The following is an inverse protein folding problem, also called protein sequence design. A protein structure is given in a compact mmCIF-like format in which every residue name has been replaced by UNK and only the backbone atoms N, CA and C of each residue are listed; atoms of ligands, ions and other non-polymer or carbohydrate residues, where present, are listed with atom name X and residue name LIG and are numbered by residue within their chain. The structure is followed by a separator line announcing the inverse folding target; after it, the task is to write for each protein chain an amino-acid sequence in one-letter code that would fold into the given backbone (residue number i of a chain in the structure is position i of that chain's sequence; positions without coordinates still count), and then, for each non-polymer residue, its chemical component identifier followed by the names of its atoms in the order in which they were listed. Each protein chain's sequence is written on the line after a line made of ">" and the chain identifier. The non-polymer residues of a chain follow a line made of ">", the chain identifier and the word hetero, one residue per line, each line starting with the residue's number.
data_IF_326930501068
#
_entry.id   IF_326930501068
#
_cell.length_a   1.000
_cell.length_b   1.000
_cell.length_c   1.000
_cell.angle_alpha   90.00
_cell.angle_beta   90.00
_cell.angle_gamma   90.00
#
_symmetry.space_group_name_H-M   'P 1'
#
loop_
_entity.id
_entity.type
_entity.pdbx_description
1 polymer ?
#
# COMPACT_ATOMS: atom_id res chain seq x y z
N UNK A 1 26.23 -10.20 -21.38
CA UNK A 1 26.42 -9.14 -21.37
C UNK A 1 24.75 -8.90 -19.68
N UNK A 2 25.54 -8.49 -18.73
CA UNK A 2 24.68 -8.83 -17.18
C UNK A 2 24.61 -7.71 -16.79
N UNK A 3 23.48 -7.10 -17.03
CA UNK A 3 22.28 -5.92 -16.80
C UNK A 3 22.54 -5.72 -15.52
N UNK A 4 23.38 -5.23 -14.17
CA UNK A 4 22.83 -5.60 -13.01
C UNK A 4 21.57 -4.24 -12.99
N UNK A 5 20.58 -4.40 -12.46
CA UNK A 5 19.46 -3.89 -12.35
C UNK A 5 20.36 -3.27 -10.48
N UNK A 6 20.59 -2.43 -10.49
CA UNK A 6 20.98 -1.55 -9.11
C UNK A 6 19.40 -1.89 -8.91
N UNK A 7 19.34 -2.52 -7.61
CA UNK A 7 18.06 -2.04 -6.63
C UNK A 7 18.03 -0.67 -5.41
N UNK A 8 18.02 0.23 -5.71
CA UNK A 8 17.90 1.17 -5.23
C UNK A 8 16.93 0.84 -4.25
N UNK A 9 17.23 0.48 -2.93
CA UNK A 9 16.72 0.17 -1.78
C UNK A 9 16.35 1.77 -0.60
N UNK A 10 15.92 2.76 -1.64
CA UNK A 10 15.79 4.00 -1.19
C UNK A 10 14.02 4.00 -0.90
N UNK A 11 13.62 4.24 0.48
CA UNK A 11 12.07 4.09 0.36
C UNK A 11 11.71 5.72 0.41
N UNK A 12 10.95 5.92 -0.99
CA UNK A 12 10.52 7.66 -0.95
C UNK A 12 9.55 8.23 -0.55
N UNK A 13 8.50 7.36 -0.02
CA UNK A 13 7.53 7.42 0.96
C UNK A 13 7.11 5.88 1.72
N UNK A 14 6.38 6.28 2.79
CA UNK A 14 5.49 4.98 3.59
C UNK A 14 4.06 5.81 3.80
N UNK A 15 3.10 4.57 3.74
CA UNK A 15 1.95 4.86 3.80
C UNK A 15 1.45 4.02 5.25
N UNK A 16 0.70 4.06 6.61
CA UNK A 16 0.40 3.43 7.39
C UNK A 16 -0.71 3.13 7.11
N UNK A 17 -0.97 1.42 7.08
CA UNK A 17 -2.18 0.69 6.64
C UNK A 17 -2.06 -0.52 8.01
N UNK A 18 -3.68 -0.78 8.00
CA UNK A 18 -4.19 -1.27 9.03
C UNK A 18 -4.55 -2.80 8.41
N UNK A 19 -4.48 -4.03 9.24
CA UNK A 19 -4.77 -5.40 8.35
C UNK A 19 -5.93 -5.72 9.68
N UNK A 20 -7.05 -6.14 9.03
CA UNK A 20 -8.06 -6.51 9.60
C UNK A 20 -8.10 -8.26 9.72
N UNK A 21 -8.24 -8.94 10.64
CA UNK A 21 -8.05 -10.93 10.66
C UNK A 21 -9.25 -10.97 11.78
N UNK A 22 -10.24 -11.47 11.03
CA UNK A 22 -11.59 -12.28 11.84
C UNK A 22 -10.83 -13.67 12.16
N UNK A 23 -10.66 -13.72 13.22
CA UNK A 23 -10.56 -15.02 14.18
C UNK A 23 -11.76 -15.74 14.94
N UNK A 24 -12.26 -16.72 14.51
CA UNK A 24 -12.93 -18.00 14.92
C UNK A 24 -12.59 -18.60 15.91
N UNK A 25 -12.56 -18.33 17.44
CA UNK A 25 -11.98 -19.30 18.61
C UNK A 25 -13.57 -19.96 19.17
N UNK A 26 -13.22 -20.91 19.27
CA UNK A 26 -14.42 -22.09 20.11
C UNK A 26 -15.67 -21.80 19.64
N UNK A 27 -16.26 -20.35 20.30
CA UNK A 27 -17.36 -20.13 20.19
C UNK A 27 -18.18 -18.34 19.20
N UNK A 28 -16.32 -17.76 19.35
CA UNK A 28 -16.45 -16.31 19.36
C UNK A 28 -15.78 -15.41 18.05
N UNK A 29 -16.13 -14.82 17.60
CA UNK A 29 -15.69 -13.77 16.48
C UNK A 29 -15.00 -12.90 16.82
N UNK A 30 -13.63 -12.81 17.22
CA UNK A 30 -12.67 -12.13 17.69
C UNK A 30 -12.37 -11.27 16.45
N UNK A 31 -12.11 -9.81 16.53
CA UNK A 31 -11.18 -9.09 15.55
C UNK A 31 -10.22 -8.50 15.89
N UNK A 32 -9.02 -8.66 15.37
CA UNK A 32 -7.40 -8.82 15.67
C UNK A 32 -7.09 -7.67 14.30
N UNK A 33 -6.35 -6.67 15.06
CA UNK A 33 -5.80 -5.76 13.54
C UNK A 33 -4.77 -5.19 14.22
N UNK A 34 -3.76 -4.85 13.51
CA UNK A 34 -2.58 -4.91 13.61
C UNK A 34 -2.26 -3.45 12.37
N UNK A 35 -1.04 -3.13 12.61
CA UNK A 35 -0.44 -2.39 11.95
C UNK A 35 0.53 -2.55 10.93
N UNK A 36 0.48 -2.59 9.89
CA UNK A 36 1.60 -2.64 8.78
C UNK A 36 1.67 -1.33 7.58
N UNK A 37 2.63 -1.48 6.44
CA UNK A 37 3.33 -0.39 5.90
C UNK A 37 2.91 -0.90 4.72
N UNK A 38 2.59 0.38 3.79
CA UNK A 38 3.13 0.09 2.50
C UNK A 38 4.04 1.12 1.69
N UNK A 39 5.45 0.85 1.26
CA UNK A 39 6.61 1.51 0.92
C UNK A 39 6.33 1.85 -0.50
N UNK A 40 6.84 3.03 -1.14
CA UNK A 40 7.21 3.49 -2.16
C UNK A 40 8.73 3.41 -2.15
N UNK A 41 9.20 2.59 -3.48
CA UNK A 41 10.56 2.35 -3.84
C UNK A 41 10.61 3.33 -5.50
N UNK A 42 11.74 3.51 -6.00
CA UNK A 42 11.76 3.70 -7.13
C UNK A 42 11.07 2.99 -8.47
N UNK A 43 10.80 1.87 -7.99
CA UNK A 43 10.46 1.25 -9.12
C UNK A 43 9.07 -0.55 -8.94
N UNK A 44 8.76 -0.06 -7.49
CA UNK A 44 7.65 -1.03 -6.54
C UNK A 44 7.15 -0.32 -5.54
N UNK A 45 5.79 -0.60 -5.30
CA UNK A 45 5.44 -0.79 -4.00
C UNK A 45 5.51 -1.89 -3.34
N UNK A 46 5.36 -1.82 -1.84
CA UNK A 46 5.72 -3.15 -1.20
C UNK A 46 5.07 -2.82 0.02
N UNK A 47 4.53 -4.12 0.48
CA UNK A 47 3.63 -4.74 2.10
C UNK A 47 4.53 -6.17 2.35
N UNK A 48 4.13 -5.74 3.69
CA UNK A 48 4.63 -7.27 4.15
C UNK A 48 3.95 -8.54 3.23
N UNK A 49 2.88 -8.55 2.54
CA UNK A 49 2.83 -9.71 2.12
C UNK A 49 2.62 -9.53 0.53
N UNK A 50 3.11 -8.49 -0.14
CA UNK A 50 3.08 -8.50 -1.37
C UNK A 50 4.04 -7.10 -1.86
N UNK A 51 4.63 -7.59 -3.55
CA UNK A 51 5.54 -6.10 -4.09
C UNK A 51 4.43 -6.52 -5.34
N UNK A 52 4.51 -4.55 -5.49
CA UNK A 52 3.89 -4.37 -7.25
C UNK A 52 4.11 -3.92 -7.65
N UNK A 53 5.07 -4.34 -8.82
CA UNK A 53 6.01 -3.58 -9.62
C UNK A 53 5.24 -2.29 -10.32
N UNK A 54 5.85 -1.31 -10.13
CA UNK A 54 4.97 -0.10 -10.92
C UNK A 54 4.85 0.48 -11.96
N UNK A 55 5.11 -0.29 -12.87
CA UNK A 55 4.38 -0.08 -14.44
C UNK A 55 3.50 -1.60 -14.35
N UNK A 56 3.29 -1.99 -13.68
CA UNK A 56 1.48 -2.49 -13.40
C UNK A 56 0.81 -1.83 -12.57
N UNK A 57 1.15 -0.68 -11.88
CA UNK A 57 0.28 0.41 -11.40
C UNK A 57 -0.23 1.20 -11.89
N UNK A 58 -1.45 1.53 -11.74
CA UNK A 58 -1.60 2.80 -13.16
C UNK A 58 -2.24 3.83 -12.05
N UNK A 59 -3.12 3.83 -10.97
CA UNK A 59 -3.27 4.90 -10.34
C UNK A 59 -3.24 4.46 -9.03
N UNK A 60 -3.60 5.62 -7.57
CA UNK A 60 -3.77 5.28 -6.22
C UNK A 60 -4.84 6.78 -6.12
N UNK A 61 -5.84 5.59 -5.92
CA UNK A 61 -7.03 6.41 -5.00
C UNK A 61 -7.30 6.57 -3.48
N UNK A 62 -8.38 7.08 -2.89
CA UNK A 62 -7.92 6.71 -1.10
C UNK A 62 -9.97 7.98 -1.27
N UNK A 63 -10.14 7.00 -0.02
CA UNK A 63 -11.85 7.83 0.61
C UNK A 63 -11.53 8.06 2.30
N UNK A 64 -11.00 8.88 2.69
CA UNK A 64 -10.15 9.29 4.26
C UNK A 64 -11.02 10.24 4.72
N UNK A 65 -11.15 10.35 5.94
CA UNK A 65 -11.65 11.26 7.15
C UNK A 65 -10.97 10.81 8.16
N UNK A 66 -10.44 12.55 9.07
CA UNK A 66 -9.87 12.16 10.29
C UNK A 66 -10.71 11.61 11.27
N UNK A 67 -9.75 10.58 11.71
CA UNK A 67 -10.86 10.08 13.18
C UNK A 67 -11.35 8.63 12.67
N UNK A 68 -11.32 8.15 11.20
CA UNK A 68 -12.15 7.00 10.93
C UNK A 68 -10.90 6.14 9.98
N UNK A 69 -11.33 4.81 10.37
CA UNK A 69 -10.99 3.76 9.09
C UNK A 69 -11.26 4.47 7.54
N UNK A 70 -10.46 4.75 7.16
CA UNK A 70 -10.41 5.01 5.40
C UNK A 70 -9.76 4.36 4.67
N UNK A 71 -9.99 4.05 3.26
CA UNK A 71 -9.75 3.63 2.10
C UNK A 71 -8.50 3.95 1.20
N UNK A 72 -7.59 3.27 1.04
CA UNK A 72 -6.65 3.20 0.29
C UNK A 72 -6.72 2.01 -1.12
N UNK A 73 -7.19 2.29 -2.42
CA UNK A 73 -6.81 1.50 -3.65
C UNK A 73 -5.91 1.94 -4.54
N UNK A 74 -5.10 0.67 -4.60
CA UNK A 74 -4.19 0.86 -5.63
C UNK A 74 -4.42 0.01 -7.21
N UNK A 75 -4.70 0.80 -8.02
CA UNK A 75 -5.13 -0.19 -9.22
C UNK A 75 -3.92 -0.45 -10.30
N UNK A 76 -4.40 -1.65 -10.62
CA UNK A 76 -2.95 -2.42 -11.24
C UNK A 76 -3.88 -3.05 -12.37
N UNK A 77 -2.65 -3.57 -13.27
CA UNK A 77 -3.05 -4.32 -14.07
C UNK A 77 -4.33 -5.65 -14.10
N UNK A 78 -3.64 -6.44 -12.67
CA UNK A 78 -4.77 -7.20 -11.83
C UNK A 78 -5.93 -6.60 -11.61
N UNK A 79 -6.33 -5.91 -11.64
CA UNK A 79 -7.73 -5.10 -10.53
C UNK A 79 -6.75 -4.36 -9.55
N UNK A 80 -7.92 -4.02 -8.47
CA UNK A 80 -8.00 -3.18 -7.27
C UNK A 80 -7.52 -3.20 -6.20
N UNK A 81 -6.52 -3.75 -5.83
CA UNK A 81 -5.81 -3.88 -4.16
C UNK A 81 -6.47 -2.88 -3.10
N UNK A 82 -7.20 -3.07 -2.36
CA UNK A 82 -7.64 -2.27 -0.99
C UNK A 82 -6.87 -2.34 0.50
N UNK A 83 -6.44 -1.05 0.30
CA UNK A 83 -5.91 -1.20 2.14
C UNK A 83 -6.78 -0.62 3.08
N UNK A 84 -7.06 -0.86 4.31
CA UNK A 84 -7.96 0.06 5.17
C UNK A 84 -6.51 1.15 5.84
N UNK A 85 -6.80 2.50 5.54
CA UNK A 85 -5.84 3.48 6.30
C UNK A 85 -6.43 4.56 7.54
N UNK A 86 -5.60 4.91 8.52
CA UNK A 86 -6.23 5.15 9.45
C UNK A 86 -5.61 7.10 9.48
N UNK A 87 -3.95 7.01 8.63
CA UNK A 87 -3.56 8.31 8.53
C UNK A 87 -3.81 8.94 7.23
N UNK A 88 -3.24 10.52 6.98
CA UNK A 88 -3.39 10.91 6.03
C UNK A 88 -2.61 10.83 4.73
N UNK A 89 -3.14 10.10 3.46
CA UNK A 89 -2.62 9.23 2.65
C UNK A 89 -1.92 10.82 1.62
N UNK A 90 -2.29 11.72 1.58
CA UNK A 90 -2.15 12.63 0.57
C UNK A 90 -0.37 12.79 0.26
N UNK A 91 0.63 13.07 1.10
CA UNK A 91 1.84 12.98 1.39
C UNK A 91 2.44 11.38 0.10
N UNK A 92 1.90 10.12 0.54
CA UNK A 92 2.59 9.07 0.26
C UNK A 92 1.72 8.94 -1.58
N UNK A 93 0.84 9.73 -1.89
CA UNK A 93 0.34 9.60 -3.13
C UNK A 93 1.08 10.95 -3.92
N UNK A 94 1.05 11.83 -3.47
CA UNK A 94 1.78 12.96 -3.99
C UNK A 94 3.07 12.59 -4.28
N UNK A 95 4.05 11.57 -3.64
CA UNK A 95 5.12 11.00 -3.91
C UNK A 95 5.15 10.05 -5.21
N UNK A 96 4.44 9.27 -5.09
CA UNK A 96 3.78 8.32 -6.27
C UNK A 96 4.06 8.53 -7.42
N UNK A 97 3.08 10.32 -7.51
CA UNK A 97 2.96 10.78 -8.63
C UNK A 97 4.32 11.47 -9.46
N UNK A 98 5.51 11.83 -7.95
CA UNK A 98 6.65 12.09 -8.79
C UNK A 98 6.90 10.97 -9.12
N UNK A 99 7.06 9.89 -8.79
CA UNK A 99 7.65 8.77 -9.54
C UNK A 99 7.48 8.15 -11.26
N UNK A 100 6.83 8.93 -11.54
CA UNK A 100 6.60 9.14 -13.31
C UNK A 100 6.64 7.70 -13.87
N UNK A 101 5.59 7.15 -14.02
CA UNK A 101 4.81 6.01 -15.43
C UNK A 101 3.60 6.44 -15.88
N UNK A 102 3.56 7.58 -15.97
CA UNK A 102 2.56 8.46 -16.43
C UNK A 102 2.68 9.49 -17.05
#
# INVERSE_FOLDING_TARGET
>A
MTNHQRHDNHILAKQEIIIIEQKIEWFEKKQVTYQDFIYLYSNSLKTSGHVYPLNEVFDISYRWSKGQIGFLYIHTTGGVRTFHIQSDPRFFISEFRRTSHL
#
